data_IF_549610874121
#
_entry.id   IF_549610874121
#
_cell.length_a   1.000
_cell.length_b   1.000
_cell.length_c   1.000
_cell.angle_alpha   90.00
_cell.angle_beta   90.00
_cell.angle_gamma   90.00
#
_symmetry.space_group_name_H-M   'P 1'
#
loop_
_entity.id
_entity.type
_entity.pdbx_description
1 polymer ?
#
# COMPACT_ATOMS: atom_id res chain seq x y z
N UNK A 1 22.82 -71.01 -9.76
CA UNK A 1 24.32 -70.55 -9.32
C UNK A 1 24.80 -69.14 -10.07
N UNK A 2 24.47 -68.39 -9.01
CA UNK A 2 25.57 -67.13 -9.90
C UNK A 2 26.70 -67.12 -10.21
N UNK A 3 27.08 -67.07 -11.12
CA UNK A 3 28.58 -67.21 -11.54
C UNK A 3 29.62 -66.71 -11.00
N UNK A 4 30.67 -66.35 -11.04
CA UNK A 4 31.81 -65.78 -10.16
C UNK A 4 32.08 -63.83 -10.40
N UNK A 5 31.34 -63.64 -11.75
CA UNK A 5 30.86 -62.35 -12.18
C UNK A 5 29.97 -61.57 -11.28
N UNK A 6 28.97 -61.79 -10.60
CA UNK A 6 28.26 -61.28 -9.94
C UNK A 6 28.99 -60.35 -8.16
N UNK A 7 30.00 -61.59 -8.08
CA UNK A 7 30.60 -60.75 -6.96
C UNK A 7 31.34 -59.90 -6.83
N UNK A 8 31.73 -58.85 -8.30
CA UNK A 8 32.51 -57.49 -8.32
C UNK A 8 31.67 -56.61 -8.76
N UNK A 9 30.40 -56.83 -9.01
CA UNK A 9 29.30 -55.84 -9.08
C UNK A 9 29.10 -55.00 -7.99
N UNK A 10 29.09 -53.73 -7.54
CA UNK A 10 29.48 -52.96 -6.79
C UNK A 10 27.76 -52.98 -5.80
N UNK A 11 27.99 -53.39 -4.68
CA UNK A 11 26.37 -53.35 -3.71
C UNK A 11 26.17 -52.13 -3.20
N UNK A 12 24.84 -51.59 -3.81
CA UNK A 12 24.33 -50.40 -2.84
C UNK A 12 24.59 -50.54 -1.60
N UNK A 13 25.42 -48.96 -1.49
CA UNK A 13 25.80 -48.84 0.18
C UNK A 13 23.98 -48.21 0.57
N UNK A 14 23.07 -48.07 0.22
CA UNK A 14 21.86 -47.64 0.93
C UNK A 14 21.44 -48.62 2.00
N UNK A 15 21.29 -47.92 3.01
CA UNK A 15 20.81 -48.62 4.05
C UNK A 15 19.21 -49.11 4.02
N UNK A 16 19.41 -50.43 4.32
CA UNK A 16 18.45 -51.27 4.13
C UNK A 16 17.43 -51.05 4.80
N UNK A 17 17.06 -50.35 5.55
CA UNK A 17 15.96 -49.43 6.17
C UNK A 17 16.31 -48.23 7.05
N UNK A 18 15.24 -47.22 6.90
CA UNK A 18 15.30 -45.86 7.17
C UNK A 18 14.53 -45.39 8.00
N UNK A 19 14.75 -45.98 9.96
CA UNK A 19 13.80 -45.85 10.70
C UNK A 19 13.19 -44.25 10.65
N UNK A 20 13.90 -43.23 10.10
CA UNK A 20 12.88 -41.85 10.41
C UNK A 20 12.23 -41.54 8.76
N UNK A 21 12.03 -42.77 8.41
CA UNK A 21 11.28 -42.26 6.78
C UNK A 21 9.82 -41.90 7.26
N UNK A 22 9.12 -40.90 6.85
CA UNK A 22 8.13 -40.05 6.79
C UNK A 22 6.88 -41.36 6.10
N UNK A 23 6.14 -41.68 6.77
CA UNK A 23 5.07 -42.48 6.86
C UNK A 23 4.12 -41.95 5.08
N UNK A 24 4.02 -42.85 4.21
CA UNK A 24 3.53 -42.59 3.10
C UNK A 24 1.92 -41.60 3.65
N UNK A 25 1.47 -41.83 4.36
CA UNK A 25 0.29 -41.24 5.32
C UNK A 25 -0.03 -40.13 4.87
N UNK A 26 1.27 -39.48 6.23
CA UNK A 26 2.29 -37.90 6.17
C UNK A 26 2.47 -37.26 5.15
N UNK A 27 2.77 -38.01 3.91
CA UNK A 27 3.17 -37.63 2.64
C UNK A 27 1.89 -37.00 2.06
N UNK A 28 1.20 -37.88 2.34
CA UNK A 28 0.04 -37.61 0.95
C UNK A 28 -1.06 -36.25 1.50
N UNK A 29 -1.19 -36.53 2.93
CA UNK A 29 -1.63 -35.25 3.52
C UNK A 29 -0.23 -34.03 3.25
N UNK A 30 0.32 -33.71 3.39
CA UNK A 30 1.05 -32.66 2.70
C UNK A 30 0.75 -32.58 1.62
N UNK A 31 0.72 -33.67 0.74
CA UNK A 31 0.24 -33.20 -0.70
C UNK A 31 -0.87 -32.66 -0.99
N UNK A 32 -1.76 -32.82 -0.33
CA UNK A 32 -2.86 -32.51 -0.24
C UNK A 32 -3.47 -31.01 -0.01
N UNK A 33 -2.60 -30.81 1.56
CA UNK A 33 -2.78 -29.38 1.84
C UNK A 33 -2.03 -28.44 0.99
N UNK A 34 -0.97 -29.00 0.39
CA UNK A 34 -0.27 -28.29 -0.57
C UNK A 34 -0.93 -27.84 -1.90
N UNK A 35 -1.97 -29.24 -2.44
CA UNK A 35 -2.87 -28.99 -3.44
C UNK A 35 -4.40 -27.99 -2.72
N UNK A 36 -5.06 -27.67 -1.96
CA UNK A 36 -5.98 -26.99 -1.09
C UNK A 36 -5.27 -25.69 -1.25
N UNK A 37 -4.10 -25.41 -0.58
CA UNK A 37 -3.21 -24.08 -0.88
C UNK A 37 -3.58 -23.45 -2.21
N UNK A 38 -2.69 -24.38 -3.13
CA UNK A 38 -2.75 -23.78 -4.69
C UNK A 38 -4.17 -23.56 -5.31
N UNK A 39 -5.34 -24.42 -4.92
CA UNK A 39 -6.41 -24.04 -5.37
C UNK A 39 -6.98 -22.74 -4.68
N UNK A 40 -7.10 -22.52 -4.00
CA UNK A 40 -6.89 -20.62 -2.56
C UNK A 40 -6.56 -19.70 -3.85
N UNK A 41 -5.48 -20.19 -4.37
CA UNK A 41 -4.54 -18.49 -4.72
C UNK A 41 -3.10 -18.43 -3.54
N UNK A 42 -3.04 -19.26 -2.16
CA UNK A 42 -2.19 -19.08 -1.23
C UNK A 42 -0.65 -19.37 -1.65
N UNK A 43 0.04 -19.13 -1.13
CA UNK A 43 1.90 -19.61 -1.16
C UNK A 43 1.85 -20.68 -0.77
N UNK A 44 1.65 -21.87 -1.45
CA UNK A 44 1.38 -23.79 -1.20
C UNK A 44 2.81 -23.72 -1.08
N UNK A 45 4.23 -23.43 -1.25
CA UNK A 45 5.52 -23.84 -1.01
C UNK A 45 5.45 -24.79 0.44
N UNK A 46 6.90 -25.40 0.51
CA UNK A 46 7.36 -26.73 2.11
C UNK A 46 7.02 -25.52 2.93
N UNK A 47 7.60 -24.22 3.58
CA UNK A 47 7.52 -23.68 4.52
C UNK A 47 5.33 -23.39 4.67
N UNK A 48 5.13 -22.95 3.70
CA UNK A 48 3.82 -22.86 3.65
C UNK A 48 2.46 -24.00 3.96
N UNK A 49 3.46 -24.88 3.51
CA UNK A 49 2.42 -26.19 4.13
C UNK A 49 2.91 -26.53 5.25
N UNK A 50 4.06 -26.13 5.97
CA UNK A 50 4.43 -26.68 7.04
C UNK A 50 4.03 -25.63 8.21
N UNK A 51 3.80 -24.75 7.97
CA UNK A 51 2.76 -23.54 8.67
C UNK A 51 1.00 -24.30 8.62
N UNK A 52 0.60 -24.55 7.48
CA UNK A 52 -0.43 -24.75 7.64
C UNK A 52 -0.93 -25.93 8.38
N UNK A 53 -0.18 -27.02 8.00
CA UNK A 53 -0.31 -28.59 9.16
C UNK A 53 0.18 -27.81 10.22
N UNK A 54 0.82 -27.62 10.52
CA UNK A 54 0.97 -26.70 12.68
C UNK A 54 -0.39 -25.99 12.50
N UNK A 55 -1.01 -25.11 11.91
CA UNK A 55 -2.05 -24.41 12.29
C UNK A 55 -3.31 -25.15 12.62
N UNK A 56 -3.92 -26.45 11.66
CA UNK A 56 -4.40 -27.34 11.53
C UNK A 56 -4.30 -28.61 12.56
N UNK A 57 -3.60 -28.08 12.91
CA UNK A 57 -3.29 -29.30 14.53
C UNK A 57 -2.69 -30.52 13.96
N UNK A 58 -2.11 -30.49 12.73
CA UNK A 58 -2.08 -31.65 12.18
C UNK A 58 -0.23 -32.89 12.76
N UNK A 59 -0.46 -34.15 13.23
CA UNK A 59 0.90 -34.53 13.57
C UNK A 59 0.88 -36.00 12.94
N UNK A 60 2.46 -36.26 13.05
CA UNK A 60 3.46 -35.41 12.86
C UNK A 60 3.45 -34.42 11.84
N UNK A 61 4.31 -33.17 12.05
CA UNK A 61 4.33 -32.27 10.79
C UNK A 61 6.19 -32.48 10.71
N UNK A 62 5.72 -32.51 9.46
CA UNK A 62 7.31 -32.91 8.44
C UNK A 62 8.80 -31.40 8.52
N UNK A 63 9.69 -31.40 8.90
CA UNK A 63 10.32 -30.49 8.67
C UNK A 63 10.30 -29.80 7.34
N UNK A 64 10.87 -28.61 7.45
CA UNK A 64 10.66 -28.14 5.61
C UNK A 64 11.10 -28.52 4.97
N UNK A 65 12.40 -29.19 5.11
CA UNK A 65 13.23 -29.91 4.07
C UNK A 65 12.35 -31.28 3.33
N UNK A 66 12.12 -31.67 4.91
CA UNK A 66 11.67 -33.47 4.31
C UNK A 66 10.66 -32.85 2.96
N UNK A 67 9.32 -32.13 4.10
CA UNK A 67 8.37 -31.66 3.03
C UNK A 67 8.91 -30.77 1.07
N UNK A 68 9.85 -30.23 1.04
CA UNK A 68 10.03 -30.43 -0.39
C UNK A 68 10.99 -31.28 -1.13
N UNK A 69 11.31 -32.38 -0.09
CA UNK A 69 11.91 -33.74 -0.67
C UNK A 69 10.79 -34.70 -1.54
N UNK A 70 9.31 -34.57 -0.41
CA UNK A 70 8.37 -35.02 -0.72
C UNK A 70 7.54 -33.89 -1.80
N UNK A 71 7.25 -33.28 -2.23
CA UNK A 71 6.97 -32.57 -3.31
C UNK A 71 7.95 -32.78 -4.85
N UNK A 72 9.07 -33.04 -4.52
CA UNK A 72 9.94 -33.28 -5.44
C UNK A 72 9.67 -34.63 -6.31
N UNK A 73 10.04 -35.50 -4.79
CA UNK A 73 9.76 -36.93 -5.37
C UNK A 73 8.35 -37.29 -5.91
N UNK A 74 7.23 -36.15 -5.69
CA UNK A 74 5.69 -36.50 -6.09
C UNK A 74 5.34 -35.74 -7.35
N UNK A 75 6.44 -35.02 -7.84
CA UNK A 75 6.72 -34.14 -9.30
C UNK A 75 5.61 -33.22 -9.55
N UNK A 76 5.44 -32.40 -8.30
CA UNK A 76 4.61 -31.22 -7.60
C UNK A 76 5.40 -30.21 -7.89
N UNK A 77 6.65 -30.28 -7.42
CA UNK A 77 7.17 -29.04 -6.80
C UNK A 77 8.01 -28.69 -8.52
N UNK A 78 8.00 -27.39 -8.57
CA UNK A 78 8.30 -26.65 -10.10
C UNK A 78 9.84 -26.31 -9.47
N UNK A 79 10.74 -26.78 -10.41
CA UNK A 79 12.03 -26.23 -10.33
C UNK A 79 11.95 -24.62 -10.96
N UNK A 80 12.57 -23.41 -10.66
CA UNK A 80 12.77 -22.60 -10.69
C UNK A 80 14.63 -22.20 -10.68
N UNK A 81 15.12 -22.44 -11.84
CA UNK A 81 16.61 -22.52 -11.60
C UNK A 81 16.71 -20.81 -11.29
N UNK A 82 16.01 -19.89 -11.95
CA UNK A 82 16.39 -18.17 -11.48
C UNK A 82 15.73 -17.76 -10.40
N UNK A 83 15.70 -18.54 -9.24
CA UNK A 83 15.45 -18.22 -7.86
C UNK A 83 17.14 -18.29 -7.31
N UNK A 84 17.84 -17.58 -7.55
CA UNK A 84 18.88 -17.19 -6.56
C UNK A 84 18.43 -16.47 -5.12
N UNK A 85 18.97 -17.50 -3.50
CA UNK A 85 18.88 -16.48 -2.47
C UNK A 85 19.41 -15.07 -2.88
N UNK A 86 18.98 -14.07 -2.69
CA UNK A 86 19.73 -12.91 -2.39
C UNK A 86 19.95 -12.68 -0.77
N UNK A 87 21.32 -12.27 -0.79
CA UNK A 87 22.18 -11.95 0.30
C UNK A 87 21.28 -10.95 0.93
N UNK A 88 20.78 -10.92 2.54
CA UNK A 88 19.87 -10.18 3.11
C UNK A 88 20.47 -8.50 3.08
N UNK A 89 20.37 -7.77 2.00
CA UNK A 89 20.40 -6.45 2.67
C UNK A 89 19.37 -6.22 3.84
N UNK A 90 19.68 -5.51 5.15
CA UNK A 90 19.25 -5.10 6.27
C UNK A 90 18.19 -4.00 5.58
N UNK A 91 17.02 -4.70 6.00
CA UNK A 91 15.83 -4.00 5.92
C UNK A 91 15.10 -3.41 6.45
N UNK A 92 15.44 -1.86 6.00
CA UNK A 92 14.74 -0.47 7.06
C UNK A 92 13.43 -1.48 7.09
N UNK A 93 11.98 -0.89 8.40
CA UNK A 93 11.27 -1.51 9.36
C UNK A 93 10.96 -0.17 10.23
N UNK A 94 10.01 -0.02 9.78
CA UNK A 94 9.42 1.61 11.15
C UNK A 94 9.33 0.37 12.44
N UNK A 95 9.38 1.29 13.32
CA UNK A 95 9.41 0.63 14.76
C UNK A 95 8.09 0.00 15.78
N UNK A 96 6.91 0.59 14.57
CA UNK A 96 5.73 0.68 15.12
C UNK A 96 4.33 0.44 14.26
N UNK A 97 3.57 -0.17 14.26
CA UNK A 97 2.61 -0.54 13.63
C UNK A 97 2.15 1.45 13.16
N UNK A 98 1.49 2.03 12.52
CA UNK A 98 0.92 3.36 11.79
C UNK A 98 2.10 4.24 12.06
N UNK A 99 3.54 3.91 11.99
CA UNK A 99 4.30 4.68 12.03
C UNK A 99 4.75 4.99 10.52
N UNK A 100 4.43 4.18 9.53
CA UNK A 100 4.32 4.35 8.22
C UNK A 100 3.65 3.45 7.27
N UNK A 101 2.71 4.07 6.51
CA UNK A 101 2.29 3.22 5.46
C UNK A 101 2.91 3.29 4.04
N UNK A 102 2.61 2.22 3.60
CA UNK A 102 2.90 2.46 1.77
C UNK A 102 1.81 2.49 1.11
N UNK A 103 1.70 3.38 0.14
CA UNK A 103 0.66 3.36 -0.69
C UNK A 103 1.08 2.92 -2.44
N UNK A 104 0.54 2.03 -2.62
CA UNK A 104 0.53 1.31 -4.39
C UNK A 104 -0.32 1.19 -4.89
N UNK A 105 -0.30 1.03 -6.61
CA UNK A 105 -1.60 1.23 -7.11
C UNK A 105 -0.93 0.09 -8.30
N UNK A 106 -1.85 -0.49 -8.61
CA UNK A 106 -1.84 -1.90 -9.79
C UNK A 106 -3.00 -2.13 -10.98
N UNK A 107 -2.92 -1.85 -12.37
CA UNK A 107 -3.71 -2.31 -13.35
C UNK A 107 -4.46 -3.33 -12.57
N UNK A 108 -5.41 -3.37 -12.91
CA UNK A 108 -6.42 -4.87 -13.16
C UNK A 108 -7.26 -4.99 -14.75
N UNK A 109 -8.02 -5.90 -15.21
CA UNK A 109 -8.75 -5.96 -16.11
C UNK A 109 -10.07 -7.35 -15.88
N UNK A 110 -11.00 -5.98 -16.15
CA UNK A 110 -12.71 -6.98 -15.74
C UNK A 110 -12.98 -7.81 -17.01
N UNK A 111 -13.58 -8.61 -16.88
CA UNK A 111 -14.39 -9.34 -18.04
C UNK A 111 -15.00 -8.12 -18.89
N UNK A 112 -14.61 -8.80 -20.26
CA UNK A 112 -15.17 -7.43 -21.60
C UNK A 112 -13.68 -6.40 -21.52
N UNK A 113 -12.53 -6.76 -20.92
CA UNK A 113 -11.61 -6.19 -21.61
C UNK A 113 -11.07 -4.63 -20.67
N UNK A 114 -12.19 -4.51 -20.36
CA UNK A 114 -12.70 -2.86 -19.40
C UNK A 114 -10.96 -2.73 -18.10
N UNK A 115 -9.85 -1.83 -18.46
CA UNK A 115 -9.14 -1.57 -17.08
C UNK A 115 -9.33 -0.90 -16.27
N UNK A 116 -9.42 -1.50 -15.01
CA UNK A 116 -9.77 -0.52 -13.57
C UNK A 116 -8.12 -0.30 -13.07
N UNK A 117 -8.18 0.09 -11.66
CA UNK A 117 -7.02 0.15 -10.87
C UNK A 117 -7.05 -0.09 -9.18
N UNK A 118 -5.79 -1.18 -8.71
CA UNK A 118 -6.28 -1.66 -7.07
C UNK A 118 -5.39 -0.72 -6.72
N UNK A 119 -6.25 0.00 -5.87
CA UNK A 119 -5.05 0.57 -4.75
C UNK A 119 -5.09 -0.18 -3.50
N UNK A 120 -3.69 -0.21 -3.07
CA UNK A 120 -3.59 -0.79 -1.65
C UNK A 120 -2.52 0.08 -0.61
N UNK A 121 -3.32 -0.43 0.21
CA UNK A 121 -2.46 0.29 2.01
C UNK A 121 -1.63 -0.89 2.47
N UNK A 122 -0.55 -0.95 3.00
CA UNK A 122 0.32 -1.89 3.83
C UNK A 122 0.63 -0.84 4.72
N UNK A 123 0.25 -1.31 6.09
CA UNK A 123 1.32 -1.30 6.95
C UNK A 123 3.00 -1.48 7.09
N UNK A 124 4.35 -0.59 7.46
CA UNK A 124 5.08 -1.00 6.77
C UNK A 124 5.77 -2.32 8.05
N UNK A 125 5.37 -1.98 9.97
CA UNK A 125 6.07 -2.45 10.27
C UNK A 125 5.04 -4.08 10.24
N UNK A 126 4.05 -4.25 10.07
CA UNK A 126 3.17 -5.62 10.72
C UNK A 126 2.75 -6.09 9.35
N UNK A 127 3.27 -5.88 8.70
CA UNK A 127 2.52 -6.22 6.81
C UNK A 127 1.27 -5.93 6.84
N UNK A 128 0.84 -5.76 7.36
CA UNK A 128 -1.16 -5.58 7.77
C UNK A 128 -1.37 -4.37 6.37
N UNK A 129 -2.42 -5.75 5.58
CA UNK A 129 -3.05 -4.50 4.26
C UNK A 129 -4.37 -3.70 5.23
N UNK A 130 -3.34 -2.70 5.33
CA UNK A 130 -4.38 -1.74 5.93
C UNK A 130 -5.84 -1.68 5.71
N UNK A 131 -6.04 -1.20 4.12
CA UNK A 131 -7.01 -1.08 3.10
C UNK A 131 -6.62 -1.21 1.97
N UNK A 132 -7.67 -1.84 0.99
CA UNK A 132 -7.65 -1.99 -0.70
C UNK A 132 -8.97 -0.91 -1.09
N UNK A 133 -8.84 -0.23 -2.20
CA UNK A 133 -9.52 0.16 -3.16
C UNK A 133 -9.75 -0.06 -4.61
N UNK A 134 -10.93 -0.61 -4.96
CA UNK A 134 -10.94 -0.73 -6.53
C UNK A 134 -11.77 0.94 -7.38
N UNK A 135 -10.67 1.52 -8.39
CA UNK A 135 -11.24 2.28 -9.21
C UNK A 135 -11.53 2.42 -10.69
N UNK A 136 -12.12 3.02 -11.27
CA UNK A 136 -11.82 3.07 -12.76
C UNK A 136 -10.36 3.38 -13.25
N UNK A 137 -9.86 3.85 -12.63
CA UNK A 137 -8.67 5.02 -12.84
C UNK A 137 -7.48 5.22 -11.47
N UNK A 138 -6.45 5.65 -11.94
CA UNK A 138 -5.66 5.98 -10.68
C UNK A 138 -5.77 7.44 -10.88
N UNK A 139 -6.91 7.42 -9.91
CA UNK A 139 -7.35 9.37 -9.50
C UNK A 139 -6.88 9.74 -7.97
N UNK A 140 -6.68 10.92 -7.95
CA UNK A 140 -6.39 11.50 -6.96
C UNK A 140 -7.57 10.88 -5.85
N UNK A 141 -9.02 11.13 -6.13
CA UNK A 141 -10.41 11.05 -5.37
C UNK A 141 -9.62 9.41 -4.87
N UNK A 142 -9.39 8.43 -5.64
CA UNK A 142 -9.45 7.10 -5.67
C UNK A 142 -8.31 6.54 -4.27
N UNK A 143 -7.20 7.21 -4.74
CA UNK A 143 -5.77 7.77 -3.39
C UNK A 143 -6.53 7.95 -1.96
N UNK A 144 -7.38 9.17 -1.92
CA UNK A 144 -7.92 9.51 -1.25
C UNK A 144 -8.60 8.62 -0.02
N UNK A 145 -9.39 8.35 -1.03
CA UNK A 145 -10.40 7.01 -0.94
C UNK A 145 -10.00 5.81 0.24
N UNK A 146 -8.95 5.50 -0.34
CA UNK A 146 -8.47 4.31 0.21
C UNK A 146 -7.41 4.89 1.52
N UNK A 147 -7.20 5.75 1.77
CA UNK A 147 -6.45 6.25 2.45
C UNK A 147 -7.44 6.64 4.06
N UNK A 148 -8.32 6.92 3.31
CA UNK A 148 -10.06 7.39 4.38
C UNK A 148 -10.40 6.10 4.85
N UNK A 149 -10.43 4.92 4.30
CA UNK A 149 -11.01 3.66 4.39
C UNK A 149 -9.25 3.08 5.50
N UNK A 150 -8.94 3.03 5.06
CA UNK A 150 -7.12 2.86 6.22
C UNK A 150 -7.69 4.02 7.46
N UNK A 151 -7.74 4.94 7.37
CA UNK A 151 -7.91 6.09 8.66
C UNK A 151 -9.18 5.16 9.34
N UNK A 152 -9.87 4.87 9.08
CA UNK A 152 -11.42 4.03 9.51
C UNK A 152 -10.61 2.95 10.13
N UNK A 153 -10.51 1.78 9.75
CA UNK A 153 -10.05 0.95 10.02
C UNK A 153 -9.23 0.72 11.63
N UNK A 154 -7.67 1.44 10.74
CA UNK A 154 -6.86 1.54 11.61
C UNK A 154 -6.25 3.03 12.74
N UNK A 155 -6.81 3.97 12.22
CA UNK A 155 -6.39 5.26 13.10
C UNK A 155 -5.36 6.35 11.90
N UNK A 156 -5.07 6.78 12.28
CA UNK A 156 -4.23 7.86 11.73
C UNK A 156 -2.92 7.72 11.55
N UNK A 157 -1.79 7.19 10.04
CA UNK A 157 -0.12 7.04 10.16
C UNK A 157 0.24 8.42 10.46
N UNK A 158 1.89 7.79 11.06
CA UNK A 158 2.53 9.15 11.10
C UNK A 158 2.94 10.02 9.77
N UNK A 159 2.99 8.30 8.53
CA UNK A 159 3.89 9.05 7.61
C UNK A 159 2.76 8.03 6.49
N UNK A 160 2.88 8.45 5.39
CA UNK A 160 2.73 7.87 4.11
C UNK A 160 3.35 7.65 3.06
N UNK A 161 4.01 6.42 2.56
CA UNK A 161 5.17 6.57 1.71
C UNK A 161 4.15 6.10 0.14
N UNK A 162 4.50 6.73 -0.91
CA UNK A 162 3.67 6.39 -2.15
C UNK A 162 5.00 6.25 -2.46
N UNK A 163 5.09 5.75 -4.14
CA UNK A 163 5.72 5.65 -5.25
C UNK A 163 5.83 7.00 -6.05
N UNK A 164 6.59 6.96 -7.25
CA UNK A 164 6.38 8.16 -8.11
C UNK A 164 5.90 7.77 -9.34
N UNK A 165 4.79 7.23 -8.92
CA UNK A 165 3.33 6.45 -10.18
C UNK A 165 3.00 7.97 -10.33
N UNK A 166 2.69 7.78 -11.80
CA UNK A 166 2.27 8.95 -12.54
C UNK A 166 1.06 9.76 -12.26
N UNK A 167 0.38 8.75 -11.27
CA UNK A 167 -1.05 9.48 -10.67
C UNK A 167 -0.73 10.13 -9.24
N UNK A 168 0.62 9.99 -8.58
CA UNK A 168 1.16 10.17 -7.31
C UNK A 168 2.40 10.89 -7.50
N UNK A 169 2.69 11.73 -8.87
CA UNK A 169 3.60 12.65 -9.28
C UNK A 169 3.15 14.08 -9.21
N UNK A 170 3.46 15.19 -8.87
CA UNK A 170 2.64 16.40 -8.62
C UNK A 170 3.43 17.35 -9.98
N UNK A 171 4.40 16.72 -10.67
CA UNK A 171 5.08 17.48 -11.71
C UNK A 171 4.14 17.21 -13.15
N UNK A 172 3.01 16.86 -13.02
CA UNK A 172 2.51 16.24 -14.58
C UNK A 172 0.94 16.41 -14.74
N UNK A 173 0.18 16.54 -13.58
CA UNK A 173 -0.94 16.90 -13.40
C UNK A 173 -1.86 16.92 -12.31
N UNK A 174 -1.21 17.68 -11.77
CA UNK A 174 -2.02 18.40 -10.00
C UNK A 174 -2.56 17.56 -9.27
N UNK A 175 -2.73 15.95 -9.46
CA UNK A 175 -3.03 14.87 -8.68
C UNK A 175 -2.83 14.90 -7.41
N UNK A 176 -0.94 14.50 -7.15
CA UNK A 176 -0.90 14.51 -5.68
C UNK A 176 -0.73 15.95 -5.00
N UNK A 177 -1.27 16.76 -5.16
CA UNK A 177 -1.37 18.02 -4.64
C UNK A 177 -2.85 17.40 -3.64
N UNK A 178 -3.75 16.95 -4.23
CA UNK A 178 -4.66 16.46 -3.81
C UNK A 178 -4.45 15.38 -2.18
N UNK A 179 -4.12 14.25 -2.40
CA UNK A 179 -3.41 13.53 -1.49
C UNK A 179 -2.50 14.00 -0.93
N UNK A 180 -1.87 14.80 -0.76
CA UNK A 180 -0.82 15.54 0.15
C UNK A 180 -1.41 16.53 0.91
N UNK A 181 -2.56 17.64 0.07
CA UNK A 181 -3.00 18.32 0.83
C UNK A 181 -3.78 17.93 1.92
N UNK A 182 -4.70 16.80 1.43
CA UNK A 182 -5.51 15.88 2.54
C UNK A 182 -4.58 15.43 3.74
N UNK A 183 -3.33 14.13 3.19
CA UNK A 183 -2.38 13.77 4.51
C UNK A 183 -1.92 14.84 5.45
N UNK A 184 -0.71 16.11 4.71
CA UNK A 184 -0.88 17.23 5.60
C UNK A 184 -1.98 17.92 6.59
N UNK A 185 -3.22 17.68 6.11
CA UNK A 185 -4.28 18.23 6.53
C UNK A 185 -4.61 17.72 8.30
N UNK A 186 -4.07 16.31 7.94
CA UNK A 186 -4.09 15.43 9.11
C UNK A 186 -3.15 15.37 10.03
N UNK A 187 -2.03 16.38 9.70
CA UNK A 187 -0.80 16.34 10.41
C UNK A 187 0.08 14.79 10.09
N UNK A 188 0.07 14.05 8.84
CA UNK A 188 0.55 12.70 8.18
C UNK A 188 1.29 13.58 7.45
N UNK A 189 2.91 12.73 7.77
CA UNK A 189 4.42 13.48 6.76
C UNK A 189 4.26 12.42 5.55
N UNK A 190 3.56 13.05 4.10
CA UNK A 190 3.86 12.22 3.33
C UNK A 190 5.58 12.12 2.54
N UNK A 191 5.78 10.70 2.50
CA UNK A 191 6.94 10.60 1.69
C UNK A 191 6.92 9.89 0.22
N UNK A 192 7.59 10.58 -0.10
CA UNK A 192 7.80 10.22 -1.75
C UNK A 192 9.07 9.37 -1.98
N UNK A 193 9.27 8.22 -2.69
CA UNK A 193 9.94 7.34 -3.15
C UNK A 193 11.31 8.18 -4.05
N UNK A 194 12.82 8.38 -3.54
CA UNK A 194 13.89 8.93 -4.54
C UNK A 194 14.02 8.04 -5.85
N UNK A 195 13.62 8.44 -6.91
CA UNK A 195 13.52 7.84 -8.72
C UNK A 195 14.87 7.06 -7.54
N UNK A 196 14.90 5.84 -8.59
CA UNK A 196 15.99 4.74 -8.29
C UNK A 196 16.50 3.89 -7.52
N UNK A 197 15.48 3.72 -6.33
CA UNK A 197 15.78 3.71 -4.90
C UNK A 197 14.96 1.99 -5.01
N UNK A 198 15.66 0.80 -5.35
CA UNK A 198 14.45 0.16 -5.64
C UNK A 198 14.08 -1.14 -3.83
N UNK A 199 14.96 -0.44 -3.48
CA UNK A 199 14.95 -0.90 -1.56
C UNK A 199 13.35 -1.27 -0.68
N UNK A 200 12.87 0.29 -1.41
CA UNK A 200 11.43 0.26 -0.79
C UNK A 200 10.28 -0.33 -2.00
N UNK A 201 10.75 -0.72 -2.51
CA UNK A 201 9.53 -1.14 -4.21
C UNK A 201 9.41 -2.80 -3.74
N UNK A 202 10.46 -3.61 -3.21
CA UNK A 202 10.02 -4.91 -3.65
C UNK A 202 9.33 -5.38 -2.44
N UNK A 203 8.75 -4.66 -1.24
CA UNK A 203 7.53 -5.25 -0.59
C UNK A 203 6.05 -5.25 -1.22
N UNK A 204 5.99 -4.04 -1.93
CA UNK A 204 4.95 -3.83 -2.62
C UNK A 204 4.45 -5.12 -3.67
N UNK A 205 5.83 -5.11 -4.40
CA UNK A 205 5.97 -6.30 -5.03
C UNK A 205 5.56 -7.32 -5.04
N UNK A 206 5.46 -7.68 -4.27
CA UNK A 206 5.26 -9.46 -3.30
C UNK A 206 4.04 -9.29 -3.25
N UNK A 207 3.25 -8.36 -2.05
CA UNK A 207 1.88 -8.11 -1.92
C UNK A 207 0.87 -8.67 -3.36
N UNK A 208 1.45 -7.74 -4.11
CA UNK A 208 0.65 -7.11 -5.30
C UNK A 208 0.79 -8.87 -6.31
N UNK A 209 1.92 -9.29 -6.28
CA UNK A 209 2.05 -11.10 -6.87
C UNK A 209 1.31 -12.00 -6.17
N UNK A 210 0.64 -12.03 -4.73
CA UNK A 210 0.08 -12.07 -3.62
C UNK A 210 -1.53 -12.40 -4.25
N UNK A 211 -1.89 -11.48 -4.37
CA UNK A 211 -3.16 -10.30 -4.64
C UNK A 211 -3.33 -11.40 -6.20
N UNK A 212 -2.53 -11.18 -7.15
CA UNK A 212 -2.87 -11.60 -8.62
C UNK A 212 -2.98 -13.36 -8.29
N UNK A 213 -2.20 -13.42 -7.35
CA UNK A 213 -2.59 -15.41 -7.42
C UNK A 213 -3.71 -15.68 -6.72
N UNK A 214 -4.67 -15.07 -5.79
CA UNK A 214 -6.00 -15.46 -5.47
C UNK A 214 -6.80 -14.73 -6.69
N UNK A 215 -6.70 -13.93 -6.83
CA UNK A 215 -7.46 -13.53 -8.38
C UNK A 215 -7.71 -14.28 -9.26
N UNK A 216 -6.50 -15.16 -9.80
CA UNK A 216 -6.27 -15.87 -10.77
C UNK A 216 -6.82 -16.75 -10.15
N UNK A 217 -7.71 -17.48 -8.85
CA UNK A 217 -8.41 -18.25 -8.52
C UNK A 217 -9.84 -17.79 -8.71
N UNK A 218 -10.59 -16.60 -8.62
CA UNK A 218 -11.57 -16.40 -8.52
C UNK A 218 -12.10 -16.04 -10.07
N UNK A 219 -13.19 -16.34 -10.24
CA UNK A 219 -14.37 -15.82 -11.68
C UNK A 219 -13.56 -14.39 -12.04
N UNK A 220 -13.42 -14.28 -12.84
CA UNK A 220 -12.93 -12.57 -14.21
C UNK A 220 -14.25 -11.61 -13.33
N UNK A 221 -14.37 -10.63 -13.05
CA UNK A 221 -15.03 -9.86 -11.95
C UNK A 221 -15.63 -9.20 -12.57
N UNK A 222 -16.98 -8.76 -12.86
CA UNK A 222 -17.85 -7.84 -14.05
C UNK A 222 -18.21 -6.58 -13.65
N UNK A 223 -18.03 -5.95 -12.63
CA UNK A 223 -17.71 -5.07 -12.08
C UNK A 223 -16.85 -4.53 -11.16
N UNK A 224 -16.69 -3.36 -10.83
CA UNK A 224 -15.76 -2.70 -9.74
C UNK A 224 -16.49 -3.67 -8.28
N UNK A 225 -17.53 -3.24 -7.67
CA UNK A 225 -17.78 -4.02 -6.51
C UNK A 225 -17.88 -5.43 -6.41
N UNK A 226 -17.82 -5.98 -7.40
CA UNK A 226 -17.49 -7.46 -7.75
C UNK A 226 -16.17 -7.72 -7.12
N UNK A 227 -14.78 -7.06 -7.73
CA UNK A 227 -13.59 -6.78 -7.27
C UNK A 227 -13.17 -6.01 -6.42
N UNK A 228 -14.00 -5.64 -5.88
CA UNK A 228 -13.89 -4.99 -3.87
C UNK A 228 -13.80 -6.03 -3.52
N UNK A 229 -15.21 -6.59 -3.94
CA UNK A 229 -15.66 -8.24 -3.02
C UNK A 229 -14.23 -8.93 -2.67
N UNK A 230 -13.87 -9.65 -3.47
CA UNK A 230 -12.43 -10.53 -4.16
C UNK A 230 -11.15 -9.70 -3.13
N UNK A 231 -11.00 -8.36 -3.06
CA UNK A 231 -10.12 -7.59 -2.97
C UNK A 231 -9.94 -7.92 -1.08
N UNK A 232 -10.92 -7.39 -0.86
CA UNK A 232 -11.26 -7.02 0.61
C UNK A 232 -11.20 -8.66 1.00
N UNK A 233 -12.04 -9.79 0.95
CA UNK A 233 -11.90 -11.10 0.73
C UNK A 233 -10.32 -11.73 1.16
N UNK A 234 -9.25 -11.17 0.18
CA UNK A 234 -8.02 -11.38 -0.30
C UNK A 234 -7.55 -10.93 1.66
N UNK A 235 -7.74 -9.56 1.28
CA UNK A 235 -7.15 -8.54 2.63
C UNK A 235 -7.13 -9.28 3.99
N UNK A 236 -8.76 -9.68 4.16
CA UNK A 236 -8.83 -10.77 5.67
C UNK A 236 -7.87 -11.72 5.32
N UNK A 237 -7.86 -12.62 4.52
CA UNK A 237 -6.92 -13.71 4.50
C UNK A 237 -5.34 -13.54 4.86
N UNK A 238 -5.04 -12.59 3.94
CA UNK A 238 -3.81 -11.92 3.95
C UNK A 238 -3.35 -12.06 5.22
N UNK A 239 -4.02 -11.09 6.24
CA UNK A 239 -4.26 -10.51 7.07
C UNK A 239 -3.95 -11.74 8.62
N UNK A 240 -5.31 -12.39 8.56
CA UNK A 240 -5.17 -13.20 9.58
C UNK A 240 -5.18 -15.01 9.07
N UNK A 241 -5.17 -15.42 8.38
CA UNK A 241 -4.76 -16.54 7.94
C UNK A 241 -3.16 -16.85 7.39
N UNK A 242 -2.55 -16.31 6.91
CA UNK A 242 -0.98 -16.28 6.07
C UNK A 242 -0.15 -15.78 6.84
N UNK A 243 1.04 -16.33 7.83
CA UNK A 243 1.96 -16.35 7.88
C UNK A 243 3.34 -15.68 7.25
N UNK A 244 3.78 -14.67 7.84
CA UNK A 244 4.19 -13.89 6.64
C UNK A 244 5.59 -13.96 6.95
N UNK A 245 6.48 -13.93 5.66
CA UNK A 245 7.74 -14.82 5.75
C UNK A 245 8.87 -13.74 6.07
N UNK A 246 8.67 -12.42 6.51
CA UNK A 246 9.55 -11.07 6.36
C UNK A 246 8.93 -10.99 8.00
N UNK A 247 8.38 -11.49 8.93
CA UNK A 247 7.72 -11.24 10.18
C UNK A 247 8.57 -12.14 11.01
N UNK A 248 9.31 -11.81 12.32
CA UNK A 248 9.87 -12.70 13.23
C UNK A 248 8.56 -13.71 13.62
N UNK A 249 9.13 -15.20 13.30
CA UNK A 249 8.57 -15.84 14.07
C UNK A 249 7.10 -16.91 12.88
N UNK A 250 7.24 -15.97 12.20
CA UNK A 250 6.24 -16.00 10.64
C UNK A 250 4.96 -16.23 11.55
N UNK A 251 4.55 -15.08 12.45
CA UNK A 251 3.21 -14.86 12.88
C UNK A 251 2.10 -13.86 11.38
N UNK A 252 1.37 -14.30 11.89
CA UNK A 252 0.24 -13.26 10.61
C UNK A 252 0.64 -12.08 10.68
N UNK A 253 0.15 -11.23 9.75
CA UNK A 253 0.37 -9.64 10.02
C UNK A 253 -0.56 -8.77 10.93
N UNK A 254 -2.12 -9.87 11.18
CA UNK A 254 -2.95 -9.37 12.31
C UNK A 254 -2.31 -9.26 13.66
N UNK A 255 -1.41 -10.38 13.94
CA UNK A 255 -0.77 -10.53 15.21
C UNK A 255 0.50 -9.81 15.32
N UNK A 256 1.21 -9.41 14.08
CA UNK A 256 2.16 -8.41 14.03
C UNK A 256 1.61 -7.53 14.41
N UNK A 257 0.76 -6.91 14.08
CA UNK A 257 -0.11 -5.61 14.42
C UNK A 257 -0.71 -5.37 15.77
N UNK A 258 -1.06 -6.25 16.29
CA UNK A 258 -1.29 -6.65 17.66
C UNK A 258 -0.20 -6.61 19.01
N UNK A 259 0.92 -7.09 18.53
CA UNK A 259 2.27 -7.49 19.21
C UNK A 259 2.69 -6.68 19.81
N UNK A 260 2.31 -5.08 18.80
CA UNK A 260 3.26 -3.87 19.72
C UNK A 260 2.60 -2.93 19.40
N UNK A 261 2.08 -1.85 20.54
CA UNK A 261 1.86 -0.83 20.56
C UNK A 261 1.47 0.13 19.44
N UNK A 262 0.71 0.66 18.45
CA UNK A 262 0.55 1.76 17.98
C UNK A 262 1.50 3.11 18.07
N UNK A 263 1.50 3.33 17.02
CA UNK A 263 2.38 5.03 17.09
C UNK A 263 1.51 5.70 16.96
N UNK A 264 1.63 6.78 17.82
CA UNK A 264 0.97 7.66 18.51
C UNK A 264 0.06 8.70 17.17
N UNK A 265 -1.12 9.14 17.28
CA UNK A 265 -1.15 9.66 15.64
C UNK A 265 -0.82 10.61 15.87
N UNK A 266 -0.36 11.48 14.74
CA UNK A 266 0.41 12.52 14.07
C UNK A 266 -0.40 13.82 14.95
N UNK A 267 0.29 15.09 15.54
CA UNK A 267 -0.69 15.98 16.26
C UNK A 267 -0.34 16.91 15.13
N UNK A 268 -1.76 17.49 14.81
CA UNK A 268 -2.06 18.30 13.22
C UNK A 268 -1.16 19.79 14.19
N UNK A 269 -0.40 20.46 13.17
CA UNK A 269 -0.20 21.54 13.44
C UNK A 269 -0.82 22.60 13.89
N UNK A 270 -2.25 22.69 13.47
CA UNK A 270 -3.25 23.41 14.39
C UNK A 270 -4.22 21.91 15.25
N UNK A 271 -4.99 22.28 15.92
CA UNK A 271 -5.45 21.80 16.74
C UNK A 271 -7.16 21.28 15.92
N UNK A 272 -7.12 19.96 15.15
CA UNK A 272 -8.40 20.19 13.91
C UNK A 272 -9.39 19.42 15.15
N UNK A 273 -10.53 20.20 15.65
CA UNK A 273 -11.61 19.58 16.11
C UNK A 273 -11.86 18.46 15.32
N UNK A 274 -12.09 17.13 15.61
CA UNK A 274 -12.74 15.89 14.91
C UNK A 274 -12.61 15.66 13.06
N UNK A 275 -11.85 14.74 13.09
CA UNK A 275 -11.96 14.40 11.20
C UNK A 275 -12.95 14.79 10.77
N UNK A 276 -12.55 16.62 9.91
CA UNK A 276 -13.62 17.29 9.16
C UNK A 276 -14.46 15.89 8.38
N UNK A 277 -15.94 16.81 8.38
CA UNK A 277 -16.65 15.39 7.98
C UNK A 277 -16.67 16.02 6.47
N UNK A 278 -15.69 14.77 5.95
CA UNK A 278 -15.45 14.80 4.61
C UNK A 278 -16.24 15.36 3.39
N UNK A 279 -15.87 16.49 3.05
CA UNK A 279 -16.87 16.77 2.23
C UNK A 279 -15.85 16.55 0.47
N UNK A 280 -16.22 16.02 -0.34
CA UNK A 280 -15.36 15.78 -1.68
C UNK A 280 -15.11 16.56 -2.33
N UNK A 281 -14.97 17.72 -1.87
CA UNK A 281 -14.30 19.01 -2.42
C UNK A 281 -12.99 19.54 -2.09
N UNK A 282 -12.18 18.49 -2.64
CA UNK A 282 -10.79 19.00 -2.77
C UNK A 282 -10.50 19.32 -3.92
N UNK A 283 -10.08 20.63 -4.75
CA UNK A 283 -9.97 21.14 -6.05
C UNK A 283 -9.07 22.03 -6.37
N UNK A 284 -8.38 21.62 -7.55
CA UNK A 284 -6.69 22.13 -7.79
C UNK A 284 -7.22 23.45 -8.99
N UNK A 285 -7.09 24.43 -8.37
CA UNK A 285 -7.67 26.11 -9.35
C UNK A 285 -6.56 26.85 -9.47
N UNK A 286 -6.45 27.49 -10.36
CA UNK A 286 -5.48 28.89 -10.38
C UNK A 286 -5.60 30.37 -9.88
N UNK A 287 -4.80 30.49 -9.13
CA UNK A 287 -5.08 31.93 -8.37
C UNK A 287 -5.32 33.00 -9.83
N UNK A 288 -5.88 33.52 -9.31
CA UNK A 288 -6.23 34.70 -10.18
C UNK A 288 -5.08 35.84 -9.91
N UNK A 289 -5.04 36.78 -11.16
CA UNK A 289 -3.66 37.59 -10.63
C UNK A 289 -3.82 38.94 -9.24
N UNK A 290 -4.91 38.50 -9.59
CA UNK A 290 -5.59 39.43 -7.99
C UNK A 290 -5.06 38.99 -6.77
N UNK A 291 -4.17 38.10 -6.92
CA UNK A 291 -4.04 36.80 -5.86
C UNK A 291 -5.16 36.38 -5.17
N UNK A 292 -6.32 35.65 -5.61
CA UNK A 292 -7.30 35.59 -5.10
C UNK A 292 -7.88 33.73 -5.87
N UNK A 293 -8.01 32.87 -5.28
CA UNK A 293 -9.06 31.74 -5.41
C UNK A 293 -10.24 31.52 -5.25
N UNK A 294 -10.81 31.35 -6.44
CA UNK A 294 -12.33 30.65 -6.53
C UNK A 294 -12.64 29.42 -5.93
N UNK A 295 -13.60 29.45 -5.15
CA UNK A 295 -14.25 28.06 -3.97
C UNK A 295 -15.52 28.26 -3.69
N UNK A 296 -16.02 27.23 -4.46
CA UNK A 296 -18.15 27.16 -4.14
C UNK A 296 -18.25 28.93 -4.13
N UNK A 297 -17.89 29.85 -5.54
CA UNK A 297 -18.57 31.04 -5.80
C UNK A 297 -18.07 32.03 -4.42
N UNK A 298 -17.19 31.70 -3.52
CA UNK A 298 -16.40 32.45 -2.67
C UNK A 298 -14.81 32.64 -3.24
N UNK A 299 -14.56 34.01 -3.27
CA UNK A 299 -13.23 34.57 -4.08
C UNK A 299 -12.08 34.56 -2.46
N UNK A 300 -11.32 33.64 -1.98
CA UNK A 300 -10.84 33.72 -1.05
C UNK A 300 -9.07 34.61 -1.39
N UNK A 301 -8.92 35.41 -0.64
CA UNK A 301 -7.61 36.34 -0.73
C UNK A 301 -6.09 35.04 0.05
N UNK A 302 -5.43 34.95 -1.28
CA UNK A 302 -3.76 34.52 -1.18
C UNK A 302 -2.68 35.31 -0.90
N UNK A 303 -3.15 36.49 -1.82
CA UNK A 303 -1.97 37.90 -1.92
C UNK A 303 -1.12 37.30 -3.51
N UNK A 304 -1.11 38.74 -4.18
CA UNK A 304 -0.64 38.70 -5.83
C UNK A 304 1.02 37.56 -5.51
N UNK A 305 1.44 37.95 -4.76
CA UNK A 305 2.79 36.63 -5.33
C UNK A 305 2.04 35.29 -5.73
N UNK A 306 1.03 35.17 -5.36
CA UNK A 306 0.73 33.34 -5.85
C UNK A 306 0.06 33.46 -7.22
N UNK A 307 -0.07 34.65 -7.73
CA UNK A 307 -1.02 35.02 -8.96
C UNK A 307 -0.67 34.23 -10.15
N UNK A 308 -1.36 33.18 -10.85
CA UNK A 308 -0.79 32.54 -11.41
C UNK A 308 -0.55 30.99 -11.68
N UNK A 309 -0.53 31.01 -10.07
CA UNK A 309 -0.11 29.55 -9.86
C UNK A 309 -1.11 28.57 -8.88
N UNK A 310 -1.01 27.37 -9.30
CA UNK A 310 -2.05 26.25 -9.78
C UNK A 310 -1.50 26.30 -7.50
N UNK A 311 -3.37 25.78 -7.02
CA UNK A 311 -3.26 25.60 -5.34
C UNK A 311 -3.86 24.46 -5.37
N UNK A 312 -4.41 23.68 -4.59
CA UNK A 312 -5.15 22.80 -3.98
C UNK A 312 -5.95 23.24 -2.37
N UNK A 313 -7.51 23.55 -2.89
CA UNK A 313 -8.09 24.05 -2.35
C UNK A 313 -9.24 22.84 -1.33
N UNK A 314 -8.74 23.02 -0.38
CA UNK A 314 -9.40 21.66 0.56
C UNK A 314 -11.01 22.20 1.62
N UNK A 315 -11.87 21.76 1.05
CA UNK A 315 -12.61 21.92 2.74
C UNK A 315 -12.90 21.27 3.63
N UNK A 316 -11.80 21.57 4.61
CA UNK A 316 -12.02 21.06 6.35
C UNK A 316 -13.27 21.12 7.11
N UNK A 317 -14.40 21.48 6.45
CA UNK A 317 -15.52 21.49 7.07
C UNK A 317 -15.91 22.72 7.76
N UNK A 318 -14.96 23.34 8.96
CA UNK A 318 -15.25 24.66 9.21
C UNK A 318 -14.46 25.76 8.95
N UNK A 319 -13.00 25.02 8.31
CA UNK A 319 -12.53 26.04 7.52
C UNK A 319 -12.24 25.80 5.79
N UNK A 320 -11.94 26.38 5.08
CA UNK A 320 -11.19 26.45 3.42
C UNK A 320 -9.58 26.59 3.98
N UNK A 321 -9.27 25.72 3.39
CA UNK A 321 -7.70 25.71 3.36
C UNK A 321 -7.01 25.48 2.21
N UNK A 322 -5.59 26.41 1.60
CA UNK A 322 -4.91 27.04 0.50
C UNK A 322 -4.12 25.85 0.67
N UNK A 323 -3.55 25.08 -0.18
CA UNK A 323 -1.96 24.33 -0.34
C UNK A 323 -1.23 24.41 -1.81
N UNK A 324 0.00 24.75 -1.56
CA UNK A 324 0.84 24.91 -2.61
C UNK A 324 0.97 23.55 -3.49
N UNK A 325 1.21 23.53 -4.56
CA UNK A 325 1.39 21.35 -5.26
C UNK A 325 2.27 20.96 -4.06
N UNK A 326 3.16 21.18 -4.18
CA UNK A 326 4.08 20.41 -2.86
C UNK A 326 3.43 20.22 -1.23
N UNK A 327 2.28 20.67 -1.18
CA UNK A 327 1.37 20.19 0.04
C UNK A 327 1.59 21.17 1.13
N UNK A 328 2.08 22.46 1.21
CA UNK A 328 2.81 23.11 2.31
C UNK A 328 1.67 24.44 2.08
N UNK A 329 0.74 24.58 3.16
CA UNK A 329 -0.11 24.98 3.57
C UNK A 329 -0.17 26.58 3.53
N UNK A 330 -0.34 27.59 2.63
CA UNK A 330 -0.36 28.59 2.46
C UNK A 330 -1.51 29.72 3.41
N UNK A 331 -2.41 29.28 3.18
CA UNK A 331 -3.25 30.17 3.91
C UNK A 331 -4.69 28.91 4.75
N UNK A 332 -5.16 29.22 5.68
CA UNK A 332 -6.72 28.94 5.98
C UNK A 332 -7.53 29.61 6.65
N UNK A 333 -9.14 29.88 6.11
CA UNK A 333 -9.71 30.39 6.32
C UNK A 333 -11.02 30.20 7.34
N UNK A 334 -11.63 30.18 8.07
CA UNK A 334 -12.96 29.95 8.63
C UNK A 334 -13.59 30.27 7.65
N UNK A 335 -15.07 29.31 7.39
CA UNK A 335 -16.23 29.37 6.44
C UNK A 335 -16.49 30.80 6.54
N UNK A 336 -16.73 31.57 5.43
CA UNK A 336 -17.49 33.01 5.71
C UNK A 336 -19.15 32.82 6.12
N UNK A 337 -19.70 33.68 6.93
CA UNK A 337 -21.07 33.98 6.61
C UNK A 337 -21.84 33.63 5.63
N UNK A 338 -23.16 32.97 5.27
CA UNK A 338 -23.87 33.04 4.16
C UNK A 338 -23.77 34.71 3.70
N UNK A 339 -23.87 34.92 2.23
CA UNK A 339 -23.81 36.03 1.04
C UNK A 339 -22.33 36.84 1.00
N UNK A 340 -21.06 35.93 1.58
CA UNK A 340 -20.08 36.59 1.85
C UNK A 340 -19.45 36.07 0.02
N UNK A 341 -19.02 36.92 -0.47
CA UNK A 341 -18.39 36.99 -2.28
C UNK A 341 -17.00 37.23 -1.67
N UNK A 342 -16.44 37.78 -1.07
CA UNK A 342 -14.60 37.63 -0.96
C UNK A 342 -14.05 37.27 0.60
N UNK A 343 -13.01 36.96 1.33
CA UNK A 343 -12.45 36.73 1.74
C UNK A 343 -11.07 37.07 1.94
N UNK A 344 -10.90 38.45 2.69
CA UNK A 344 -9.03 38.70 2.60
C UNK A 344 -8.42 37.46 3.41
N UNK A 345 -6.88 37.40 2.73
CA UNK A 345 -5.99 37.34 3.69
C UNK A 345 -5.89 37.75 4.96
N UNK A 346 -6.17 38.78 5.43
CA UNK A 346 -5.59 39.82 6.78
C UNK A 346 -4.31 40.21 6.41
N UNK A 347 -3.80 40.22 5.66
CA UNK A 347 -2.02 40.58 5.33
C UNK A 347 -2.02 42.02 5.30
N UNK A 348 -1.75 42.96 5.52
CA UNK A 348 -1.41 44.60 5.25
C UNK A 348 -1.15 44.55 3.55
N UNK A 349 -1.66 45.49 3.55
CA UNK A 349 -1.56 45.72 1.73
C UNK A 349 -0.23 46.27 1.69
N UNK A 350 0.97 45.89 1.33
CA UNK A 350 1.91 46.49 0.61
C UNK A 350 2.04 47.45 0.02
N UNK A 351 2.73 48.23 0.38
CA UNK A 351 3.19 49.86 -0.42
C UNK A 351 2.99 49.42 -1.91
N UNK A 352 2.76 49.74 -2.72
CA UNK A 352 2.72 50.12 -4.05
C UNK A 352 3.89 50.86 -4.03
N UNK A 353 5.03 50.08 -4.62
CA UNK A 353 6.53 51.01 -4.60
C UNK A 353 6.10 51.59 -6.53
N UNK A 354 5.11 53.23 -6.01
CA UNK A 354 4.94 53.58 -7.61
C UNK A 354 6.10 53.55 -8.32
N UNK A 355 6.25 53.13 -9.69
CA UNK A 355 7.08 53.47 -10.60
C UNK A 355 7.09 54.52 -11.25
N UNK A 356 8.57 55.30 -10.52
CA UNK A 356 9.02 56.61 -11.02
C UNK A 356 10.03 56.46 -12.47
N UNK A 357 9.18 56.80 -13.29
CA UNK A 357 9.26 56.87 -14.52
C UNK A 357 10.39 58.39 -14.21
N UNK A 358 11.76 57.62 -14.74
CA UNK A 358 12.99 58.81 -14.77
C UNK A 358 12.71 59.16 -16.31
N UNK A 359 11.86 60.39 -16.29
CA UNK A 359 12.06 61.14 -17.53
C UNK A 359 13.71 61.94 -17.93
N UNK A 360 14.16 60.85 -18.71
CA UNK A 360 15.57 61.56 -19.84
C UNK A 360 14.87 62.64 -20.13
N UNK A 361 15.47 63.85 -19.56
CA UNK A 361 15.91 65.19 -19.86
C UNK A 361 16.91 65.37 -20.36
N UNK A 362 17.37 66.22 -21.48
CA UNK A 362 18.46 66.54 -22.29
C UNK A 362 20.12 66.08 -22.18
#
# INVERSE_FOLDING_TARGET
>A
MDGPAAALEPRSRRPSSSPNRIVDEVAERAVAVRAALEQSGLDHGPISVHDKMRSLGLKPVPSVASLARIFRSVGVARLEPRKKPRASYRRFVYPAPNACWQLDATEYVLTGGRKCVIFQLIDDHSRLAVASHVAWGETSEAAVAVVRKGITACGVPQRLLSDNGSALNPSRRGVLGQLVAYLRSLGVEPITGKPYKPTTQGKNERFHQTLFRFLDKQPLADTLEQLQGYVDAFDEIYNTDRPHQALPGRITPAQAWNATPAAEPPRPATPHPALPALTDDIRVKIVQDSGSVEFRGIKFGLGRAFGGQRVCVLDAGKTVQVFDLAGTLIIEHAWPKPGTTYVSNRRPRGRSTGNTRLSEMS
#
